data_IF_560741796399
#
_entry.id   IF_560741796399
#
_cell.length_a   1.000
_cell.length_b   1.000
_cell.length_c   1.000
_cell.angle_alpha   90.00
_cell.angle_beta   90.00
_cell.angle_gamma   90.00
#
_symmetry.space_group_name_H-M   'P 1'
#
loop_
_entity.id
_entity.type
_entity.pdbx_description
1 polymer ?
#
# COMPACT_ATOMS: atom_id res chain seq x y z
N UNK A 1 -29.96 5.64 7.37
CA UNK A 1 -28.60 5.35 7.36
C UNK A 1 -27.19 6.36 7.62
N UNK A 2 -27.05 6.30 9.51
CA UNK A 2 -25.85 7.59 9.04
C UNK A 2 -24.37 7.00 8.34
N UNK A 3 -23.79 7.97 7.51
CA UNK A 3 -22.41 7.57 7.20
C UNK A 3 -21.83 7.91 8.09
N UNK A 4 -21.43 6.16 8.79
CA UNK A 4 -20.24 6.60 10.45
C UNK A 4 -19.31 6.92 9.09
N UNK A 5 -18.53 8.10 9.49
CA UNK A 5 -17.47 8.38 9.12
C UNK A 5 -16.06 7.43 9.89
N UNK A 6 -15.31 6.98 9.05
CA UNK A 6 -14.06 5.73 9.04
C UNK A 6 -13.35 6.72 10.45
N UNK A 7 -13.29 6.12 11.47
CA UNK A 7 -12.43 6.69 12.81
C UNK A 7 -11.15 6.02 12.64
N UNK A 8 -10.40 6.69 12.16
CA UNK A 8 -8.86 6.00 11.95
C UNK A 8 -8.08 5.22 13.82
N UNK A 9 -8.44 4.51 13.33
CA UNK A 9 -7.61 3.38 14.44
C UNK A 9 -6.51 3.64 14.90
N UNK A 10 -5.62 3.75 16.11
CA UNK A 10 -5.02 4.52 17.31
C UNK A 10 -3.87 3.08 17.03
N UNK A 11 -2.41 2.69 17.10
CA UNK A 11 -1.54 2.13 17.30
C UNK A 11 -2.44 1.06 18.70
N UNK A 12 -2.93 1.75 19.75
CA UNK A 12 -3.36 0.92 21.01
C UNK A 12 -4.24 -0.12 20.21
N UNK A 13 -5.15 -0.07 19.72
CA UNK A 13 -5.84 -0.58 18.87
C UNK A 13 -5.52 -1.98 17.81
N UNK A 14 -4.69 -1.89 17.42
CA UNK A 14 -4.09 -2.64 16.31
C UNK A 14 -3.67 -4.14 16.88
N UNK A 15 -3.66 -4.70 18.07
CA UNK A 15 -3.62 -5.87 18.46
C UNK A 15 -5.04 -6.26 18.20
N UNK A 16 -6.10 -5.80 18.82
CA UNK A 16 -7.39 -6.36 18.63
C UNK A 16 -8.26 -6.30 17.24
N UNK A 17 -7.38 -5.23 16.20
CA UNK A 17 -7.54 -5.27 14.50
C UNK A 17 -7.07 -6.14 14.45
N UNK A 18 -6.03 -6.78 14.55
CA UNK A 18 -4.88 -8.22 13.67
C UNK A 18 -6.03 -9.17 14.14
N UNK A 19 -6.20 -9.60 15.73
CA UNK A 19 -7.17 -10.26 15.92
C UNK A 19 -8.57 -10.83 14.85
N UNK A 20 -8.95 -9.60 15.28
CA UNK A 20 -10.35 -9.53 13.90
C UNK A 20 -10.00 -9.44 12.58
N UNK A 21 -9.10 -8.60 12.20
CA UNK A 21 -8.32 -9.37 10.41
C UNK A 21 -8.11 -10.90 10.64
N UNK A 22 -7.49 -11.75 11.60
CA UNK A 22 -6.98 -12.88 11.32
C UNK A 22 -8.97 -13.96 11.26
N UNK A 23 -9.99 -13.40 12.13
CA UNK A 23 -10.96 -14.20 12.18
C UNK A 23 -11.51 -14.08 11.36
N UNK A 24 -11.34 -13.17 10.44
CA UNK A 24 -12.14 -12.82 8.71
C UNK A 24 -10.99 -13.87 8.13
N UNK A 25 -9.88 -14.01 8.12
CA UNK A 25 -8.83 -14.83 7.12
C UNK A 25 -9.83 -16.23 7.14
N UNK A 26 -9.67 -16.50 8.14
CA UNK A 26 -9.64 -18.35 8.83
C UNK A 26 -11.54 -18.46 8.90
N UNK A 27 -12.68 -17.35 8.06
CA UNK A 27 -13.47 -17.55 8.45
C UNK A 27 -14.52 -17.94 9.68
N UNK A 28 -13.88 -17.40 10.75
CA UNK A 28 -14.49 -17.42 12.31
C UNK A 28 -14.63 -16.29 12.71
N UNK A 29 -14.97 -15.14 12.12
CA UNK A 29 -15.26 -14.26 12.23
C UNK A 29 -16.96 -13.90 13.00
N UNK A 30 -17.34 -12.73 13.91
CA UNK A 30 -18.32 -12.76 13.60
C UNK A 30 -18.83 -11.13 13.76
N UNK A 31 -20.10 -11.17 13.68
CA UNK A 31 -20.62 -9.32 13.29
C UNK A 31 -19.40 -8.43 13.81
N UNK A 32 -19.27 -8.32 14.66
CA UNK A 32 -18.20 -7.37 16.23
C UNK A 32 -17.18 -7.07 15.08
N UNK A 33 -15.92 -8.30 14.36
CA UNK A 33 -15.13 -8.32 13.92
C UNK A 33 -15.57 -7.34 13.21
N UNK A 34 -16.47 -7.64 11.97
CA UNK A 34 -16.38 -6.88 10.51
C UNK A 34 -17.28 -5.65 11.42
N UNK A 35 -18.16 -4.83 11.90
CA UNK A 35 -17.92 -3.81 12.29
C UNK A 35 -16.82 -3.13 12.53
N UNK A 36 -15.95 -3.45 13.36
CA UNK A 36 -14.70 -3.08 14.13
C UNK A 36 -13.66 -2.64 13.29
N UNK A 37 -13.37 -3.83 11.67
CA UNK A 37 -12.76 -3.42 10.46
C UNK A 37 -13.06 -2.49 10.04
N UNK A 38 -14.11 -2.51 9.68
CA UNK A 38 -15.43 -1.46 8.80
C UNK A 38 -14.66 -0.22 9.04
N UNK A 39 -15.07 0.05 10.68
CA UNK A 39 -14.80 1.45 11.34
C UNK A 39 -13.68 2.21 11.34
N UNK A 40 -12.71 1.49 11.35
CA UNK A 40 -11.07 1.38 11.41
C UNK A 40 -10.57 1.66 9.84
N UNK A 41 -12.09 1.73 8.83
CA UNK A 41 -11.08 1.98 7.65
C UNK A 41 -10.26 0.52 6.76
N UNK A 42 -10.52 -0.35 7.89
CA UNK A 42 -9.52 -1.90 6.79
C UNK A 42 -10.08 -2.06 5.76
N UNK A 43 -9.05 -2.26 4.45
CA UNK A 43 -9.60 -2.28 3.42
C UNK A 43 -9.22 -3.86 3.37
N UNK A 44 -10.55 -4.70 3.64
CA UNK A 44 -11.27 -6.05 3.52
C UNK A 44 -10.82 -6.81 1.82
N UNK A 45 -10.25 -5.79 1.32
CA UNK A 45 -9.74 -6.03 -0.54
C UNK A 45 -8.50 -6.07 -0.77
N UNK A 46 -7.95 -6.94 -1.61
CA UNK A 46 -6.69 -7.32 -1.98
C UNK A 46 -6.02 -9.03 -1.24
N UNK A 47 -5.00 -8.96 -1.78
CA UNK A 47 -4.44 -10.70 -1.19
C UNK A 47 -4.15 -10.35 0.40
N UNK A 48 -4.24 -9.44 1.13
CA UNK A 48 -3.75 -9.40 2.42
C UNK A 48 -4.77 -8.85 3.29
N UNK A 49 -4.99 -8.53 4.43
CA UNK A 49 -5.10 -7.95 5.66
C UNK A 49 -4.70 -6.76 5.72
N UNK A 50 -5.38 -5.36 5.80
CA UNK A 50 -4.34 -4.37 6.12
C UNK A 50 -5.61 -3.03 6.87
N UNK A 51 -4.88 -2.52 7.59
CA UNK A 51 -5.65 -1.44 8.46
C UNK A 51 -5.07 -0.04 8.26
N UNK A 52 -5.73 1.16 8.63
CA UNK A 52 -5.48 2.24 8.38
C UNK A 52 -5.00 2.81 9.79
N UNK A 53 -3.77 3.01 10.49
CA UNK A 53 -3.52 3.52 12.27
C UNK A 53 -2.90 5.05 11.99
N UNK A 54 -3.46 5.35 12.90
CA UNK A 54 -2.67 7.15 13.25
C UNK A 54 -1.51 7.12 14.22
N UNK A 55 -0.86 7.22 13.91
CA UNK A 55 0.63 7.34 14.69
C UNK A 55 1.50 8.63 14.54
N UNK A 56 1.55 9.19 15.74
CA UNK A 56 2.27 10.55 15.56
C UNK A 56 1.65 11.44 14.67
N UNK A 57 0.30 11.39 14.44
CA UNK A 57 -0.22 12.52 14.00
C UNK A 57 -0.16 12.37 12.48
N UNK A 58 0.04 10.78 11.97
CA UNK A 58 0.55 10.73 10.73
C UNK A 58 -0.60 9.43 10.54
N UNK A 59 -0.77 9.38 9.33
CA UNK A 59 -1.51 8.05 9.00
C UNK A 59 -0.31 6.91 8.14
N UNK A 60 -1.06 5.68 9.14
CA UNK A 60 -0.19 4.63 8.30
C UNK A 60 -1.05 3.26 8.00
N UNK A 61 -0.27 2.70 6.64
CA UNK A 61 -1.09 1.45 6.70
C UNK A 61 -0.66 0.41 6.98
N UNK A 62 -1.16 -0.58 7.72
CA UNK A 62 -0.35 -1.75 8.63
C UNK A 62 -0.67 -3.00 7.65
N UNK A 63 -0.17 -3.90 7.31
CA UNK A 63 0.18 -5.29 6.91
C UNK A 63 0.24 -6.12 7.74
N UNK A 64 -0.53 -7.15 7.51
CA UNK A 64 -0.37 -8.41 8.79
C UNK A 64 0.23 -9.47 7.84
N UNK A 65 0.89 -10.19 8.62
CA UNK A 65 1.18 -11.68 8.25
C UNK A 65 0.07 -13.14 8.47
N UNK A 66 0.15 -13.46 7.47
CA UNK A 66 -1.15 -14.16 7.22
C UNK A 66 -0.56 -15.62 8.20
N UNK A 67 -1.68 -16.82 8.39
CA UNK A 67 -1.69 -17.72 9.13
C UNK A 67 -0.65 -18.61 8.49
N UNK A 68 -0.86 -19.24 7.10
CA UNK A 68 -0.72 -19.72 5.81
C UNK A 68 0.93 -19.23 4.97
N UNK A 69 1.35 -18.34 5.64
CA UNK A 69 2.63 -17.78 4.94
C UNK A 69 3.64 -18.86 5.35
N UNK A 70 4.02 -19.48 4.00
CA UNK A 70 5.40 -20.50 4.00
C UNK A 70 6.34 -19.64 4.22
N UNK A 71 6.52 -18.34 4.03
CA UNK A 71 7.44 -17.51 5.03
C UNK A 71 7.09 -16.06 5.65
N UNK A 72 8.15 -15.65 5.83
CA UNK A 72 7.68 -13.89 6.51
C UNK A 72 7.80 -13.10 5.26
N UNK A 73 6.22 -13.09 4.76
CA UNK A 73 6.24 -12.31 3.89
C UNK A 73 6.15 -10.60 4.00
N UNK A 74 5.88 -10.46 5.73
CA UNK A 74 6.65 -8.86 6.29
C UNK A 74 7.42 -8.69 6.19
N UNK A 75 8.49 -9.26 6.44
CA UNK A 75 9.68 -9.14 6.60
C UNK A 75 10.46 -8.77 5.52
N UNK A 76 10.22 -9.71 4.21
CA UNK A 76 10.60 -10.05 2.93
C UNK A 76 10.35 -8.27 2.24
N UNK A 77 8.93 -8.05 2.53
CA UNK A 77 8.35 -6.31 2.03
C UNK A 77 9.42 -5.62 2.24
N UNK A 78 9.14 -6.02 3.57
CA UNK A 78 10.19 -4.43 4.31
C UNK A 78 11.66 -4.31 3.74
N UNK A 79 12.26 -5.46 3.46
CA UNK A 79 13.89 -5.85 3.30
C UNK A 79 13.57 -5.32 1.69
N UNK A 80 12.63 -5.83 0.95
CA UNK A 80 12.60 -5.00 -0.31
C UNK A 80 12.49 -3.82 -0.67
N UNK A 81 11.27 -3.29 0.64
CA UNK A 81 11.38 -1.77 0.57
C UNK A 81 13.27 -0.90 0.75
N UNK A 82 13.78 -1.50 1.54
CA UNK A 82 14.72 -1.28 2.45
C UNK A 82 16.35 -1.10 1.27
N UNK A 83 15.89 -2.52 0.57
CA UNK A 83 17.01 -2.47 -0.56
C UNK A 83 16.53 -1.53 -1.88
N UNK A 84 15.10 -1.44 -2.26
CA UNK A 84 14.68 -0.23 -2.99
C UNK A 84 15.54 1.19 -2.56
N UNK A 85 14.97 1.89 -1.30
CA UNK A 85 16.00 2.55 -0.84
C UNK A 85 16.77 2.92 -0.82
N UNK A 86 17.93 1.60 -0.97
CA UNK A 86 19.37 1.98 -0.99
C UNK A 86 19.28 2.26 -2.41
N UNK A 87 19.12 1.85 -3.60
CA UNK A 87 18.94 1.27 -4.75
C UNK A 87 18.65 3.06 -5.37
N UNK A 88 18.56 4.08 -4.17
CA UNK A 88 17.87 5.57 -4.84
C UNK A 88 16.29 5.05 -5.43
N UNK A 89 15.44 4.45 -5.06
CA UNK A 89 13.67 4.55 -5.80
C UNK A 89 13.36 4.86 -3.95
N UNK A 90 12.59 5.58 -4.77
CA UNK A 90 11.51 6.33 -3.76
C UNK A 90 10.97 5.34 -3.02
N UNK A 91 10.86 5.55 -1.81
CA UNK A 91 9.78 4.16 -1.08
C UNK A 91 9.08 4.90 -0.05
N UNK A 92 8.20 4.60 0.14
CA UNK A 92 7.60 5.36 2.11
C UNK A 92 8.23 4.90 2.76
N UNK A 93 8.10 5.68 4.01
CA UNK A 93 8.82 5.86 5.44
C UNK A 93 8.43 4.60 5.76
N UNK A 94 8.95 3.30 6.14
CA UNK A 94 8.54 1.86 6.67
C UNK A 94 9.20 1.12 7.99
N UNK A 95 8.04 0.79 8.86
CA UNK A 95 8.70 -0.02 9.79
C UNK A 95 8.07 -1.32 9.90
N UNK A 96 8.79 -2.01 10.77
CA UNK A 96 8.67 -3.49 11.31
C UNK A 96 7.80 -3.04 13.22
N UNK A 97 7.12 -3.52 13.43
CA UNK A 97 6.33 -3.37 15.02
C UNK A 97 6.36 -4.65 15.36
N UNK A 98 5.98 -4.65 16.66
CA UNK A 98 5.65 -6.41 17.21
C UNK A 98 4.24 -6.05 17.73
N UNK A 99 3.72 -7.34 17.76
CA UNK A 99 2.23 -7.35 18.17
C UNK A 99 2.46 -7.91 19.60
N UNK A 100 1.28 -7.72 20.01
CA UNK A 100 1.34 -8.69 21.86
C UNK A 100 1.81 -10.15 21.52
N UNK A 101 1.12 -10.77 20.79
CA UNK A 101 1.10 -12.47 20.55
C UNK A 101 2.91 -12.81 19.63
N UNK A 102 3.84 -11.66 19.42
CA UNK A 102 5.08 -11.56 19.28
C UNK A 102 4.96 -11.45 17.72
N UNK A 103 4.13 -11.73 16.86
CA UNK A 103 4.53 -11.82 15.38
C UNK A 103 4.34 -9.86 15.05
N UNK A 104 5.19 -10.31 13.82
CA UNK A 104 4.96 -8.66 13.13
C UNK A 104 4.58 -8.15 12.34
N UNK A 105 4.33 -7.32 12.12
CA UNK A 105 3.90 -6.46 11.21
C UNK A 105 4.50 -5.47 10.69
N UNK A 106 3.63 -4.97 9.05
CA UNK A 106 4.91 -3.76 8.72
C UNK A 106 4.20 -2.31 8.81
N UNK A 107 4.13 -1.70 9.21
CA UNK A 107 3.84 -0.53 9.13
C UNK A 107 4.51 0.59 7.88
N UNK A 108 3.65 1.49 7.05
CA UNK A 108 4.23 1.79 5.80
C UNK A 108 3.07 3.65 6.04
N UNK A 109 4.01 4.21 6.08
CA UNK A 109 3.79 6.18 6.35
C UNK A 109 2.68 6.01 4.70
N UNK A 110 1.36 6.84 4.59
CA UNK A 110 0.56 6.73 3.78
C UNK A 110 1.44 8.21 3.34
N UNK A 111 1.84 8.08 1.80
CA UNK A 111 2.11 9.02 1.12
C UNK A 111 1.28 9.65 0.25
N UNK A 112 -0.44 9.69 -0.01
CA UNK A 112 -1.52 10.26 -0.24
C UNK A 112 -2.13 10.95 0.96
N UNK A 113 -1.07 11.76 2.00
CA UNK A 113 -1.57 12.40 2.99
C UNK A 113 -0.78 13.66 3.47
N UNK A 114 -1.31 14.88 3.19
CA UNK A 114 -0.63 15.78 3.64
C UNK A 114 -1.17 16.16 5.07
N UNK A 115 -1.10 16.49 6.59
CA UNK A 115 -1.54 16.76 7.08
C UNK A 115 -3.30 16.58 7.21
N UNK A 116 -3.26 15.18 7.03
CA UNK A 116 -4.69 14.51 6.93
C UNK A 116 -5.73 14.49 5.89
N UNK A 117 -5.45 15.56 5.21
CA UNK A 117 -5.52 15.93 3.83
C UNK A 117 -5.38 15.21 2.47
N UNK A 118 -6.39 14.68 1.89
CA UNK A 118 -5.96 13.60 0.46
C UNK A 118 -5.40 14.38 -0.58
N UNK A 119 -4.41 13.85 -1.17
CA UNK A 119 -3.41 14.41 -1.89
C UNK A 119 -4.59 13.39 -2.99
N UNK A 120 -4.70 14.03 -4.53
CA UNK A 120 -5.35 13.26 -5.39
C UNK A 120 -4.14 12.51 -6.16
N UNK A 121 -4.79 11.04 -6.17
CA UNK A 121 -4.37 9.72 -6.20
C UNK A 121 -4.68 8.78 -7.92
N UNK A 122 -4.20 8.63 -8.72
CA UNK A 122 -4.53 7.68 -10.03
C UNK A 122 -3.72 6.47 -9.79
N UNK A 123 -3.71 5.41 -9.95
CA UNK A 123 -3.06 3.80 -10.53
C UNK A 123 -3.18 4.15 -11.42
N UNK A 124 -1.40 3.67 -12.30
CA UNK A 124 -1.20 3.74 -13.45
C UNK A 124 -2.15 3.19 -14.71
N UNK A 125 -2.77 2.39 -14.37
CA UNK A 125 -4.15 1.93 -14.52
C UNK A 125 -5.10 2.98 -15.14
N UNK A 126 -5.52 3.57 -14.00
CA UNK A 126 -6.81 4.05 -14.03
C UNK A 126 -5.84 5.50 -14.83
N UNK A 127 -4.98 6.07 -14.69
CA UNK A 127 -4.33 6.92 -15.55
C UNK A 127 -4.37 6.95 -17.17
N UNK A 128 -4.13 5.70 -17.45
CA UNK A 128 -4.29 4.90 -18.82
C UNK A 128 -5.84 4.82 -19.48
N UNK A 129 -6.40 4.91 -18.66
CA UNK A 129 -7.98 4.66 -18.75
C UNK A 129 -7.92 3.12 -19.19
N UNK A 130 -7.44 2.20 -18.38
CA UNK A 130 -7.50 0.98 -19.22
C UNK A 130 -8.78 0.04 -18.01
N UNK A 131 -9.44 -0.45 -19.00
CA UNK A 131 -10.99 -1.57 -18.60
C UNK A 131 -10.41 -2.49 -17.81
N UNK A 132 -10.92 -2.89 -16.72
CA UNK A 132 -10.92 -4.47 -15.76
C UNK A 132 -10.65 -5.20 -16.61
N UNK A 133 -11.34 -5.60 -17.88
CA UNK A 133 -11.35 -6.95 -18.48
C UNK A 133 -10.58 -6.48 -19.61
N UNK A 134 -10.01 -5.83 -20.57
CA UNK A 134 -9.55 -5.49 -21.69
C UNK A 134 -7.82 -6.35 -21.56
N UNK A 135 -7.54 -7.04 -22.52
CA UNK A 135 -6.56 -7.99 -22.70
C UNK A 135 -5.89 -6.97 -23.39
N UNK A 136 -5.42 -5.61 -23.18
CA UNK A 136 -4.59 -4.24 -23.66
C UNK A 136 -3.68 -4.86 -22.85
N UNK A 137 -2.63 -4.62 -24.01
CA UNK A 137 -0.81 -5.04 -23.43
C UNK A 137 -0.75 -3.62 -22.68
N UNK A 138 -0.76 -3.85 -21.21
CA UNK A 138 -0.46 -2.93 -20.13
C UNK A 138 1.20 -3.19 -20.23
N UNK A 139 1.83 -2.21 -20.54
CA UNK A 139 3.41 -2.17 -20.80
C UNK A 139 4.30 -0.95 -20.20
N UNK A 140 5.31 -1.33 -19.47
CA UNK A 140 5.86 -0.08 -18.63
C UNK A 140 6.68 1.07 -19.77
N UNK A 141 6.31 0.82 -21.18
CA UNK A 141 6.52 1.97 -21.96
C UNK A 141 5.43 2.79 -21.79
N UNK A 142 4.29 2.18 -22.31
CA UNK A 142 3.03 2.92 -22.35
C UNK A 142 2.70 3.96 -21.13
N UNK A 143 2.99 3.16 -19.98
CA UNK A 143 2.97 4.39 -18.60
C UNK A 143 4.04 5.37 -19.01
N UNK A 144 5.41 4.83 -18.95
CA UNK A 144 6.67 5.53 -19.34
C UNK A 144 5.89 7.24 -20.37
N UNK A 145 5.79 6.81 -21.19
CA UNK A 145 5.66 7.69 -22.46
C UNK A 145 4.42 8.60 -22.04
N UNK A 146 3.49 8.08 -21.17
CA UNK A 146 2.06 8.89 -20.22
C UNK A 146 3.06 9.84 -19.55
N UNK A 147 4.35 10.14 -19.08
CA UNK A 147 4.48 10.42 -17.78
C UNK A 147 5.76 11.55 -18.82
N UNK A 148 5.30 13.09 -17.79
CA UNK A 148 5.98 14.30 -18.07
C UNK A 148 6.90 14.50 -17.65
N UNK A 149 7.65 14.38 -16.47
CA UNK A 149 9.19 14.48 -16.21
C UNK A 149 9.89 13.54 -16.45
N UNK A 150 11.44 13.59 -17.07
CA UNK A 150 12.20 12.76 -17.21
C UNK A 150 12.64 12.23 -15.89
N UNK A 151 12.48 12.12 -14.84
CA UNK A 151 13.00 12.03 -13.62
C UNK A 151 12.03 10.88 -13.51
N UNK A 152 10.81 10.77 -13.66
CA UNK A 152 9.87 10.04 -13.45
C UNK A 152 10.46 8.66 -14.21
N UNK A 153 10.01 8.69 -15.35
CA UNK A 153 10.42 8.03 -16.36
C UNK A 153 11.81 7.08 -15.83
N UNK A 154 13.00 7.83 -15.65
CA UNK A 154 14.04 7.28 -15.02
C UNK A 154 13.90 6.51 -13.37
N UNK A 155 13.07 6.88 -12.50
CA UNK A 155 12.55 6.35 -11.49
C UNK A 155 11.39 5.00 -11.89
N UNK A 156 10.95 5.41 -12.67
CA UNK A 156 10.13 4.19 -13.33
C UNK A 156 11.10 3.03 -14.30
N UNK A 157 11.98 3.22 -15.08
CA UNK A 157 13.00 2.35 -15.45
C UNK A 157 13.78 1.76 -14.50
N UNK A 158 14.19 2.21 -13.29
CA UNK A 158 14.71 1.88 -11.99
C UNK A 158 14.24 0.81 -11.28
N UNK A 159 12.39 0.44 -11.02
CA UNK A 159 11.26 0.14 -10.40
C UNK A 159 11.48 -1.08 -11.47
N UNK A 160 11.29 -1.06 -12.70
CA UNK A 160 11.08 -2.13 -13.53
C UNK A 160 12.45 -3.16 -13.59
N UNK A 161 13.87 -2.67 -13.50
CA UNK A 161 14.81 -2.71 -13.40
C UNK A 161 15.11 -3.97 -11.95
N UNK A 162 14.83 -3.15 -10.85
CA UNK A 162 14.63 -3.96 -9.61
C UNK A 162 13.86 -5.01 -9.47
N UNK A 163 12.64 -4.99 -9.47
CA UNK A 163 11.10 -6.02 -9.58
C UNK A 163 11.96 -7.27 -10.40
N UNK A 164 12.39 -6.94 -11.50
CA UNK A 164 13.21 -8.04 -12.47
C UNK A 164 14.54 -8.93 -11.57
N UNK A 165 15.00 -8.22 -10.65
CA UNK A 165 16.49 -8.58 -9.92
C UNK A 165 15.53 -9.29 -8.83
N UNK A 166 14.57 -8.76 -8.97
CA UNK A 166 13.93 -8.79 -7.17
C UNK A 166 12.70 -10.50 -7.31
N UNK A 167 12.74 -10.96 -8.97
CA UNK A 167 11.98 -11.68 -9.05
C UNK A 167 10.90 -11.39 -8.69
N UNK A 168 9.99 -10.10 -8.82
CA UNK A 168 8.75 -9.84 -8.27
C UNK A 168 7.91 -9.71 -9.91
N UNK A 169 7.04 -10.92 -9.65
CA UNK A 169 6.34 -11.68 -10.71
C UNK A 169 4.89 -10.97 -10.68
N UNK A 170 4.85 -10.12 -9.68
CA UNK A 170 3.29 -9.86 -9.16
C UNK A 170 3.28 -8.27 -9.74
N UNK A 171 4.17 -7.54 -10.35
CA UNK A 171 4.43 -5.88 -11.22
C UNK A 171 3.31 -5.77 -11.95
N UNK A 172 2.56 -5.19 -11.51
CA UNK A 172 1.75 -4.81 -12.69
C UNK A 172 0.94 -3.31 -12.24
N UNK A 173 0.37 -2.65 -13.15
CA UNK A 173 -0.47 -0.87 -13.14
C UNK A 173 -0.91 -0.90 -12.13
N UNK A 174 -1.33 -1.74 -10.91
CA UNK A 174 -1.89 -1.08 -10.27
C UNK A 174 -1.20 -1.15 -8.80
N UNK A 175 0.78 -1.37 -8.79
CA UNK A 175 1.34 -1.05 -8.20
C UNK A 175 2.15 0.31 -8.54
N UNK A 176 1.83 0.68 -9.62
CA UNK A 176 2.16 2.13 -10.01
C UNK A 176 1.47 3.10 -9.64
N UNK A 177 2.04 4.73 -9.33
CA UNK A 177 0.53 5.54 -9.47
C UNK A 177 1.09 6.73 -9.19
N UNK A 178 0.06 7.92 -9.38
CA UNK A 178 0.60 9.24 -9.97
C UNK A 178 -0.11 9.97 -8.54
N UNK A 179 0.52 10.95 -8.16
CA UNK A 179 0.24 11.82 -7.33
C UNK A 179 -0.10 13.28 -7.45
N UNK A 180 -0.90 14.42 -7.64
CA UNK A 180 -0.99 15.31 -7.75
C UNK A 180 -0.10 16.40 -6.70
N UNK A 181 0.94 17.00 -7.43
CA UNK A 181 1.82 17.84 -6.87
C UNK A 181 1.18 19.50 -7.05
N UNK A 182 0.69 19.83 -5.58
CA UNK A 182 -0.52 20.89 -5.56
C UNK A 182 0.63 22.48 -6.18
N UNK A 183 1.63 22.23 -5.83
CA UNK A 183 3.09 23.17 -5.90
C UNK A 183 3.35 23.30 -6.98
N UNK A 184 3.92 22.11 -8.14
CA UNK A 184 4.11 21.99 -9.34
C UNK A 184 2.71 22.38 -10.28
N UNK A 185 1.56 22.53 -10.04
CA UNK A 185 0.31 21.69 -10.40
C UNK A 185 0.35 20.37 -11.50
N UNK A 186 1.18 19.38 -11.34
CA UNK A 186 1.65 18.50 -12.06
C UNK A 186 1.18 17.11 -11.60
N UNK A 187 0.99 16.32 -11.99
CA UNK A 187 1.02 14.61 -12.00
C UNK A 187 2.68 14.25 -12.14
N UNK A 188 2.87 13.69 -10.81
CA UNK A 188 4.11 12.93 -10.31
C UNK A 188 4.39 11.37 -10.04
N UNK A 189 5.02 10.45 -10.86
CA UNK A 189 4.83 9.41 -10.31
C UNK A 189 5.30 9.13 -8.78
N UNK A 190 4.14 8.38 -7.56
CA UNK A 190 4.35 8.31 -6.37
C UNK A 190 5.54 7.26 -5.93
N UNK A 191 5.51 7.50 -4.62
CA UNK A 191 7.01 6.54 -4.09
C UNK A 191 6.36 5.06 -4.34
N UNK A 192 7.25 4.03 -4.38
CA UNK A 192 6.79 2.71 -5.17
C UNK A 192 6.25 1.91 -3.26
N UNK A 193 5.26 1.40 -3.59
CA UNK A 193 4.49 0.85 -2.45
C UNK A 193 4.08 -0.66 -2.63
N UNK A 194 4.65 -1.63 -3.61
CA UNK A 194 3.60 -2.55 -3.59
C UNK A 194 4.83 -3.86 -4.24
#
# INVERSE_FOLDING_TARGET
MEKISPQNATLAELDALFESAMRVELDEYDESDLVLLQVCGAALGGARAKVCVVYQNELYLVKFALPNDDFSVILWEKTLLDLAHLAGIRVPESRLITLKNGQKALMIKRFDRINSARLPFLSARSWLNLQANSAQESSYTSFADSLCETSDKIELFCRMYFNALCANTDDHLKNHALLYDRTNKAWRLSPAYD
#
